data_IF_925686673676
#
_entry.id   IF_925686673676
#
_cell.length_a   1.000
_cell.length_b   1.000
_cell.length_c   1.000
_cell.angle_alpha   90.00
_cell.angle_beta   90.00
_cell.angle_gamma   90.00
#
_symmetry.space_group_name_H-M   'P 1'
#
loop_
_entity.id
_entity.type
_entity.pdbx_description
1 polymer ?
#
# COMPACT_ATOMS: atom_id res chain seq x y z
N UNK A 1 10.00 14.94 -29.45
CA UNK A 1 9.66 13.48 -28.82
C UNK A 1 8.90 14.16 -27.99
N UNK A 2 7.56 13.67 -27.56
CA UNK A 2 7.14 13.78 -26.51
C UNK A 2 7.63 13.72 -25.27
N UNK A 3 7.88 14.81 -24.23
CA UNK A 3 8.79 14.29 -23.02
C UNK A 3 7.80 13.41 -22.18
N UNK A 4 7.89 12.73 -21.43
CA UNK A 4 6.99 11.91 -20.90
C UNK A 4 7.16 12.50 -19.52
N UNK A 5 5.96 13.03 -19.10
CA UNK A 5 6.04 13.77 -18.26
C UNK A 5 5.56 12.80 -16.83
N UNK A 6 5.05 11.70 -16.47
CA UNK A 6 4.74 10.78 -15.55
C UNK A 6 5.27 9.70 -15.69
N UNK A 7 6.13 9.21 -14.14
CA UNK A 7 6.58 8.16 -14.33
C UNK A 7 5.76 7.02 -13.49
N UNK A 8 5.54 6.02 -13.38
CA UNK A 8 4.70 4.65 -12.64
C UNK A 8 5.87 3.53 -11.84
N UNK A 9 6.12 3.53 -11.02
CA UNK A 9 6.33 2.69 -10.09
C UNK A 9 5.66 1.38 -10.03
N UNK A 10 6.21 0.12 -9.81
CA UNK A 10 4.90 -0.71 -9.57
C UNK A 10 5.79 -1.82 -8.84
N UNK A 11 5.12 -2.10 -7.89
CA UNK A 11 5.90 -3.91 -7.14
C UNK A 11 5.12 -4.82 -7.51
N UNK A 12 6.18 -5.81 -7.86
CA UNK A 12 6.25 -6.63 -8.30
C UNK A 12 5.56 -7.68 -7.97
N UNK A 13 4.66 -7.89 -6.54
CA UNK A 13 4.16 -8.12 -5.91
C UNK A 13 2.42 -8.05 -6.48
N UNK A 14 1.92 -7.16 -7.10
CA UNK A 14 0.95 -6.93 -8.25
C UNK A 14 0.66 -7.95 -9.01
N UNK A 15 -0.53 -8.06 -8.90
CA UNK A 15 -1.30 -9.15 -9.81
C UNK A 15 -1.56 -8.74 -11.27
N UNK A 16 -1.54 -8.98 -12.16
CA UNK A 16 -1.89 -8.69 -13.99
C UNK A 16 -0.68 -7.22 -14.51
N UNK A 17 0.27 -7.28 -14.07
CA UNK A 17 1.57 -6.47 -14.56
C UNK A 17 1.48 -6.37 -16.15
N UNK A 18 1.37 -7.54 -16.75
CA UNK A 18 1.02 -7.11 -18.13
C UNK A 18 0.46 -6.34 -18.55
N UNK A 19 -1.16 -6.11 -18.40
CA UNK A 19 -2.37 -5.46 -18.77
C UNK A 19 -1.95 -4.18 -18.59
N UNK A 20 -1.05 -3.83 -16.92
CA UNK A 20 -0.48 -2.41 -16.76
C UNK A 20 0.40 -1.98 -17.46
N UNK A 21 1.16 -2.54 -18.04
CA UNK A 21 2.28 -2.06 -18.74
C UNK A 21 2.18 -2.19 -20.24
N UNK A 22 1.52 -3.04 -20.80
CA UNK A 22 0.49 -2.86 -21.97
C UNK A 22 -0.47 -1.59 -22.45
N UNK A 23 -0.97 -1.14 -21.26
CA UNK A 23 -2.23 0.07 -21.21
C UNK A 23 -1.97 1.06 -20.68
N UNK A 24 -0.13 1.31 -20.29
CA UNK A 24 0.09 3.01 -20.19
C UNK A 24 -0.51 3.75 -20.65
N UNK A 25 -1.09 5.28 -20.66
CA UNK A 25 -1.28 6.25 -20.90
C UNK A 25 -0.38 6.72 -21.90
N UNK A 26 -0.19 7.35 -22.95
CA UNK A 26 0.67 8.25 -23.46
C UNK A 26 1.01 9.50 -22.73
N UNK A 27 2.48 9.95 -22.33
CA UNK A 27 3.67 10.33 -21.10
C UNK A 27 3.89 9.63 -20.19
N UNK A 28 3.41 8.40 -19.74
CA UNK A 28 3.52 7.41 -18.85
C UNK A 28 4.70 6.74 -18.77
N UNK A 29 6.02 6.43 -18.29
CA UNK A 29 6.82 5.99 -18.43
C UNK A 29 6.84 4.66 -17.04
N UNK A 30 6.93 3.34 -17.68
CA UNK A 30 6.58 2.35 -16.20
C UNK A 30 8.32 1.81 -15.74
N UNK A 31 8.51 1.97 -14.35
CA UNK A 31 9.47 1.14 -13.42
C UNK A 31 8.83 0.21 -12.61
N UNK A 32 9.48 -1.05 -13.11
CA UNK A 32 8.85 -2.62 -12.32
C UNK A 32 10.30 -2.34 -10.88
N UNK A 33 9.99 -2.33 -9.90
CA UNK A 33 10.82 -2.82 -9.05
C UNK A 33 11.20 -3.58 -8.82
N UNK A 34 12.58 -3.96 -8.13
CA UNK A 34 13.40 -5.32 -7.76
C UNK A 34 12.55 -5.76 -6.92
N UNK A 35 12.79 -6.95 -6.47
CA UNK A 35 12.42 -7.86 -5.09
C UNK A 35 13.52 -7.73 -3.77
N UNK A 36 13.43 -7.45 -2.67
CA UNK A 36 14.31 -7.49 -2.32
C UNK A 36 15.44 -6.45 -1.99
N UNK A 37 14.92 -4.92 -2.19
CA UNK A 37 15.47 -3.72 -2.51
C UNK A 37 14.79 -2.42 -2.08
N UNK A 38 15.41 -1.59 -1.02
CA UNK A 38 14.51 -0.35 -0.93
C UNK A 38 13.56 -0.22 -1.95
N UNK A 39 12.39 0.13 -2.17
CA UNK A 39 11.37 0.89 -2.96
C UNK A 39 11.93 1.84 -2.93
N UNK A 40 12.05 3.03 -1.80
CA UNK A 40 12.45 4.48 -2.17
C UNK A 40 13.61 4.94 -2.54
N UNK A 41 14.62 3.60 -2.36
CA UNK A 41 15.83 3.87 -2.81
C UNK A 41 16.21 3.47 -4.64
N UNK A 42 15.18 2.35 -5.47
CA UNK A 42 14.83 2.69 -6.31
C UNK A 42 14.55 3.90 -7.36
N UNK A 43 13.48 4.27 -6.29
CA UNK A 43 12.50 5.12 -7.07
C UNK A 43 13.36 6.54 -7.54
N UNK A 44 14.36 6.47 -5.80
CA UNK A 44 14.91 7.75 -5.70
C UNK A 44 16.52 7.45 -7.49
N UNK A 45 16.92 6.44 -7.57
CA UNK A 45 17.95 6.25 -8.20
C UNK A 45 17.13 6.25 -10.13
N UNK A 46 15.85 5.72 -9.84
CA UNK A 46 15.24 5.88 -11.36
C UNK A 46 14.66 7.08 -11.73
N UNK A 47 14.46 8.20 -11.00
CA UNK A 47 14.42 9.85 -11.03
C UNK A 47 15.66 10.78 -10.65
N UNK A 48 17.08 10.01 -10.57
CA UNK A 48 18.02 11.20 -10.25
C UNK A 48 17.88 11.99 -11.64
N UNK A 49 17.52 11.53 -12.97
CA UNK A 49 18.32 12.04 -14.00
C UNK A 49 16.79 12.98 -14.32
N UNK A 50 15.39 12.81 -13.52
CA UNK A 50 14.67 13.66 -14.12
C UNK A 50 13.85 14.49 -13.17
N UNK A 51 13.28 15.44 -13.73
CA UNK A 51 12.79 16.64 -12.83
C UNK A 51 11.58 17.50 -13.74
N UNK A 52 10.66 18.37 -13.08
CA UNK A 52 9.31 18.77 -13.27
C UNK A 52 8.46 17.96 -14.11
N UNK A 53 8.33 16.29 -13.33
CA UNK A 53 7.21 15.16 -13.25
C UNK A 53 6.01 16.06 -13.28
N UNK A 54 5.03 15.78 -13.74
CA UNK A 54 3.56 16.09 -13.20
C UNK A 54 3.06 15.27 -12.40
N UNK A 55 3.78 13.96 -12.23
CA UNK A 55 2.93 12.85 -11.45
C UNK A 55 4.03 11.69 -11.36
N UNK A 56 4.52 11.16 -9.50
CA UNK A 56 5.06 10.16 -10.11
C UNK A 56 3.68 8.89 -9.29
N UNK A 57 3.58 7.79 -9.54
CA UNK A 57 2.49 7.17 -9.82
C UNK A 57 3.23 6.02 -9.02
N UNK A 58 2.67 4.94 -7.78
CA UNK A 58 2.83 4.36 -6.78
C UNK A 58 1.70 2.98 -7.30
N UNK A 59 2.21 1.94 -8.01
CA UNK A 59 1.45 0.63 -7.86
C UNK A 59 1.85 -0.05 -6.59
N UNK A 60 0.82 -0.60 -6.11
CA UNK A 60 1.62 -1.93 -5.06
C UNK A 60 0.13 -2.22 -4.11
N UNK A 61 0.58 -3.17 -3.37
CA UNK A 61 -0.87 -3.56 -2.36
C UNK A 61 -0.59 -2.23 -0.73
N UNK A 62 -1.84 -2.33 -0.74
CA UNK A 62 -2.02 -1.30 0.34
C UNK A 62 -2.76 -1.68 1.81
N UNK A 63 -2.64 -0.57 2.60
CA UNK A 63 -3.41 -0.83 3.83
C UNK A 63 -3.93 0.49 4.79
N UNK A 64 -5.18 1.17 5.30
CA UNK A 64 -4.64 1.81 5.98
C UNK A 64 -3.73 2.61 6.68
N UNK A 65 -3.23 3.51 5.81
CA UNK A 65 -1.80 4.58 6.79
C UNK A 65 -0.24 3.85 6.13
N UNK A 66 -0.58 2.72 5.25
CA UNK A 66 0.42 2.12 4.91
C UNK A 66 0.77 1.76 3.24
N UNK A 67 1.76 1.95 2.13
CA UNK A 67 1.95 1.31 1.44
C UNK A 67 3.13 0.08 1.90
N UNK A 68 2.75 -1.33 1.18
CA UNK A 68 3.28 -2.72 1.09
C UNK A 68 3.84 -2.84 0.03
N UNK A 69 5.33 -2.66 0.02
CA UNK A 69 6.31 -3.32 -0.78
C UNK A 69 6.78 -4.70 -0.29
N UNK A 70 7.26 -5.71 -1.22
CA UNK A 70 8.14 -6.69 -1.24
C UNK A 70 9.33 -6.89 -0.19
N UNK A 71 9.57 -5.09 -0.14
CA UNK A 71 11.07 -5.11 0.90
C UNK A 71 11.09 -4.74 2.08
N UNK A 72 9.57 -4.55 2.57
CA UNK A 72 8.61 -3.58 3.58
C UNK A 72 7.62 -2.31 3.17
N UNK A 73 7.08 -1.82 4.10
CA UNK A 73 6.15 -0.93 3.82
C UNK A 73 6.16 0.29 3.99
N UNK A 74 5.59 1.35 3.47
CA UNK A 74 5.37 2.62 3.70
C UNK A 74 4.56 2.87 4.88
N UNK A 75 4.93 3.70 6.49
CA UNK A 75 4.13 4.12 7.13
C UNK A 75 4.61 5.34 7.96
N UNK A 76 3.88 5.66 8.49
CA UNK A 76 3.95 6.52 9.67
C UNK A 76 5.72 6.27 10.45
N UNK A 77 5.94 4.75 10.40
CA UNK A 77 6.60 4.40 11.90
C UNK A 77 8.25 3.86 10.79
N UNK A 78 7.56 3.94 9.30
CA UNK A 78 9.28 3.67 8.60
C UNK A 78 9.60 4.96 7.72
N UNK A 79 8.42 5.82 7.54
CA UNK A 79 8.81 7.35 6.52
C UNK A 79 10.53 7.65 6.80
N UNK A 80 10.50 7.79 8.04
CA UNK A 80 11.94 8.38 9.18
C UNK A 80 13.10 7.87 8.25
N UNK A 81 12.90 6.35 8.04
CA UNK A 81 13.96 6.13 7.51
C UNK A 81 14.80 6.15 5.99
N UNK A 82 13.71 6.48 5.25
CA UNK A 82 13.25 6.68 3.78
C UNK A 82 13.69 7.69 3.30
N UNK A 83 14.29 9.32 4.83
CA UNK A 83 13.59 10.57 4.20
C UNK A 83 14.30 11.10 3.20
N UNK A 84 15.73 10.54 3.06
CA UNK A 84 16.64 10.89 2.23
C UNK A 84 16.56 11.11 0.53
N UNK A 85 15.53 9.48 0.40
CA UNK A 85 15.03 9.17 -0.96
C UNK A 85 13.49 9.28 -1.05
N UNK A 86 12.62 9.57 -0.19
CA UNK A 86 11.74 9.94 -0.22
C UNK A 86 11.90 11.98 -0.97
N UNK A 87 12.84 12.61 -0.14
CA UNK A 87 12.98 13.97 -0.47
C UNK A 87 13.69 13.96 -2.01
N UNK A 88 14.56 12.85 -2.18
CA UNK A 88 14.93 12.39 -3.78
C UNK A 88 13.30 12.57 -4.92
N UNK A 89 12.78 11.80 -4.67
CA UNK A 89 11.83 11.28 -5.68
C UNK A 89 10.47 12.71 -5.46
N UNK A 90 10.48 13.50 -4.33
CA UNK A 90 9.85 14.69 -3.96
C UNK A 90 10.43 15.74 -5.17
N UNK A 91 11.79 16.05 -5.35
CA UNK A 91 12.42 16.80 -6.28
C UNK A 91 12.87 16.58 -7.62
N UNK A 92 12.19 15.57 -7.76
CA UNK A 92 12.21 15.01 -9.41
C UNK A 92 10.42 15.47 -10.08
N UNK A 93 9.45 15.87 -8.82
CA UNK A 93 8.64 16.85 -9.42
C UNK A 93 8.13 18.04 -9.67
N UNK A 94 7.51 18.54 -10.67
CA UNK A 94 7.21 20.52 -10.23
C UNK A 94 6.65 20.34 -9.57
N UNK A 95 6.51 22.04 -9.28
CA UNK A 95 6.31 22.57 -8.51
C UNK A 95 4.74 22.00 -8.13
N UNK A 96 3.73 21.39 -8.87
CA UNK A 96 2.48 21.02 -9.00
C UNK A 96 2.20 19.87 -9.15
N UNK A 97 3.60 19.11 -9.06
CA UNK A 97 3.28 17.38 -9.29
C UNK A 97 3.14 16.91 -8.01
N UNK A 98 2.42 16.06 -8.54
CA UNK A 98 1.76 15.19 -7.45
C UNK A 98 2.25 13.25 -6.86
N UNK A 99 2.91 13.06 -5.73
CA UNK A 99 2.55 11.23 -5.65
C UNK A 99 1.49 10.61 -5.39
N UNK A 100 1.56 9.72 -6.34
CA UNK A 100 -0.19 9.02 -6.58
C UNK A 100 -0.03 7.42 -6.13
N UNK A 101 -0.71 7.16 -5.25
CA UNK A 101 -0.44 6.17 -4.70
C UNK A 101 -1.43 5.55 -4.76
N UNK A 102 -1.45 4.61 -6.04
CA UNK A 102 -2.80 3.44 -6.06
C UNK A 102 -2.54 2.50 -5.39
N UNK A 103 -3.13 2.25 -3.84
CA UNK A 103 -2.78 1.26 -3.48
C UNK A 103 -4.17 0.80 -2.47
N UNK A 104 -4.34 -0.11 -2.18
CA UNK A 104 -5.91 -0.29 -1.60
C UNK A 104 -6.43 0.72 -0.51
N UNK A 105 -6.80 1.34 0.42
CA UNK A 105 -6.97 1.62 1.36
C UNK A 105 -6.35 2.44 1.46
N UNK A 106 -5.43 3.16 1.46
CA UNK A 106 -4.19 3.75 1.86
C UNK A 106 -4.49 5.22 2.64
N UNK A 107 -4.92 5.98 1.91
CA UNK A 107 -5.60 7.07 2.54
C UNK A 107 -7.19 6.78 3.44
N UNK A 108 -6.90 5.76 3.81
CA UNK A 108 -8.65 5.06 4.41
C UNK A 108 -8.44 5.66 6.29
N UNK A 109 -9.39 6.62 6.10
CA UNK A 109 -9.48 6.72 7.96
C UNK A 109 -8.50 7.79 8.24
N UNK A 110 -8.45 8.13 10.13
CA UNK A 110 -7.38 9.04 10.19
C UNK A 110 -6.17 8.53 10.02
N UNK A 111 -5.53 6.58 10.22
CA UNK A 111 -4.33 6.23 9.85
C UNK A 111 -3.80 6.66 8.71
N UNK A 112 -4.74 6.45 7.67
CA UNK A 112 -4.74 6.37 6.29
C UNK A 112 -4.28 8.21 5.91
N UNK A 113 -4.95 9.75 6.63
CA UNK A 113 -4.75 10.89 6.68
C UNK A 113 -3.51 11.37 7.38
N UNK A 114 -2.93 10.85 8.59
CA UNK A 114 -1.78 10.73 9.26
C UNK A 114 -0.79 10.66 7.68
N UNK A 115 -0.90 9.41 7.62
CA UNK A 115 0.51 8.73 6.26
C UNK A 115 0.68 9.36 5.49
N UNK A 116 -0.46 10.40 4.88
CA UNK A 116 -0.53 11.17 3.51
C UNK A 116 0.40 12.60 3.85
N UNK A 117 -0.11 12.73 5.05
CA UNK A 117 0.62 14.27 5.49
C UNK A 117 1.88 13.76 6.28
N UNK A 118 2.22 13.12 6.37
CA UNK A 118 3.76 12.80 7.04
C UNK A 118 4.53 12.51 5.49
N UNK A 119 4.09 11.73 4.86
CA UNK A 119 4.61 11.47 3.49
C UNK A 119 4.85 12.85 2.35
N UNK A 120 3.77 13.07 2.51
CA UNK A 120 3.70 14.95 1.93
C UNK A 120 4.88 15.48 2.60
N UNK A 121 5.23 15.81 3.68
CA UNK A 121 6.32 16.43 4.39
C UNK A 121 7.75 15.67 4.16
N UNK A 122 8.06 14.46 4.09
CA UNK A 122 8.58 13.71 3.39
C UNK A 122 9.24 14.14 2.30
N UNK A 123 8.68 14.09 1.02
CA UNK A 123 8.39 14.32 -0.39
C UNK A 123 8.45 15.72 -0.63
N UNK A 124 7.82 16.56 0.20
CA UNK A 124 8.03 18.15 -0.15
C UNK A 124 6.95 18.12 -1.12
N UNK A 125 6.08 17.20 -1.78
CA UNK A 125 4.99 17.55 -2.56
C UNK A 125 3.35 17.15 -2.33
N UNK A 126 2.54 17.34 -2.92
CA UNK A 126 1.09 17.01 -2.65
C UNK A 126 1.28 15.08 -3.03
N UNK A 127 0.07 14.33 -2.04
CA UNK A 127 0.04 12.91 -1.90
C UNK A 127 -0.83 12.59 -2.02
N UNK A 128 -1.35 11.96 -3.10
CA UNK A 128 -2.44 11.38 -3.12
C UNK A 128 -3.10 9.40 -3.34
N UNK A 129 -4.01 9.40 -2.13
CA UNK A 129 -3.97 7.90 -2.31
C UNK A 129 -5.32 7.62 -1.95
N UNK A 130 -5.59 6.00 -2.35
CA UNK A 130 -7.01 5.61 -2.40
C UNK A 130 -7.71 5.52 -0.93
N UNK A 131 -9.19 5.88 -0.47
CA UNK A 131 -9.58 5.48 0.50
C UNK A 131 -10.66 4.37 0.42
N UNK A 132 -10.53 3.81 -0.56
CA UNK A 132 -11.34 2.29 -1.33
C UNK A 132 -10.26 0.97 -1.74
N UNK A 133 -10.64 0.25 -2.05
CA UNK A 133 -10.00 -0.59 -2.71
C UNK A 133 -9.78 -0.09 -4.25
N UNK A 134 -8.44 -0.06 -5.34
CA UNK A 134 -8.00 0.22 -6.45
C UNK A 134 -7.90 -1.45 -7.15
N UNK A 135 -8.74 -1.34 -8.27
CA UNK A 135 -8.36 -2.18 -9.51
C UNK A 135 -9.79 -2.33 -10.08
N UNK A 136 -10.55 -3.45 -10.57
CA UNK A 136 -11.64 -3.93 -11.14
C UNK A 136 -12.99 -3.39 -10.40
N UNK A 137 -13.84 -3.32 -11.19
CA UNK A 137 -15.10 -3.10 -10.73
C UNK A 137 -15.97 -4.28 -10.14
N UNK A 138 -15.94 -5.30 -10.90
CA UNK A 138 -16.28 -6.64 -10.28
C UNK A 138 -15.73 -7.11 -9.31
N UNK A 139 -14.54 -6.59 -8.66
CA UNK A 139 -13.76 -7.13 -7.26
C UNK A 139 -14.29 -5.54 -6.05
N UNK A 140 -15.21 -4.89 -6.57
CA UNK A 140 -14.99 -3.96 -5.78
C UNK A 140 -13.86 -2.80 -5.74
N UNK A 141 -13.60 -2.77 -6.65
CA UNK A 141 -12.20 -1.89 -6.72
C UNK A 141 -12.51 -0.14 -7.67
N UNK A 142 -12.01 0.60 -7.38
CA UNK A 142 -12.29 1.84 -8.77
C UNK A 142 -10.81 2.41 -8.55
N UNK A 143 -10.41 3.00 -9.43
CA UNK A 143 -9.47 3.99 -9.72
C UNK A 143 -9.65 5.54 -9.18
N UNK A 144 -9.87 5.71 -8.23
CA UNK A 144 -10.18 6.66 -7.39
C UNK A 144 -9.19 7.00 -6.69
N UNK A 145 -8.76 8.40 -6.21
CA UNK A 145 -7.64 8.96 -5.27
C UNK A 145 -8.37 10.11 -4.52
N UNK A 146 -8.22 9.84 -2.99
CA UNK A 146 -8.33 11.18 -2.74
C UNK A 146 -7.90 12.52 -3.17
N UNK A 147 -8.39 13.83 -3.10
CA UNK A 147 -7.88 14.58 -3.76
C UNK A 147 -7.78 15.56 -2.64
N UNK A 148 -6.82 16.45 -2.52
CA UNK A 148 -6.45 18.01 -1.81
C UNK A 148 -7.42 18.89 -2.34
N UNK A 149 -8.06 19.35 -1.69
CA UNK A 149 -9.62 20.46 -1.72
C UNK A 149 -9.37 21.07 -3.44
N UNK A 150 -8.64 21.17 -3.48
CA UNK A 150 -8.22 22.85 -5.03
C UNK A 150 -7.84 22.05 -6.27
N UNK A 151 -7.36 20.49 -6.37
CA UNK A 151 -6.75 20.34 -7.42
C UNK A 151 -7.66 19.51 -8.37
N UNK A 152 -7.53 19.19 -9.14
CA UNK A 152 -8.26 18.20 -10.55
C UNK A 152 -7.89 16.96 -9.74
N UNK A 153 -8.85 15.86 -10.63
CA UNK A 153 -8.77 14.72 -9.75
C UNK A 153 -7.91 14.04 -10.50
N UNK A 154 -6.92 13.66 -9.62
CA UNK A 154 -5.87 12.46 -10.19
C UNK A 154 -6.18 11.57 -11.05
N UNK A 155 -5.46 11.40 -12.36
CA UNK A 155 -6.28 10.03 -13.22
C UNK A 155 -5.00 8.90 -13.20
N UNK A 156 -5.88 8.20 -13.21
CA UNK A 156 -4.77 6.81 -13.51
C UNK A 156 -3.86 6.53 -14.38
N UNK A 157 -2.66 6.04 -14.41
CA UNK A 157 -1.68 5.72 -15.75
C UNK A 157 -2.11 4.78 -16.21
N UNK A 158 -3.40 4.42 -16.32
CA UNK A 158 -3.57 3.33 -17.41
C UNK A 158 -4.40 3.84 -18.09
N UNK A 159 -4.56 4.01 -19.68
CA UNK A 159 -5.81 4.44 -20.98
C UNK A 159 -7.11 4.04 -19.72
N UNK A 160 -7.92 4.52 -20.56
CA UNK A 160 -9.50 4.17 -20.20
C UNK A 160 -9.74 2.89 -20.43
N UNK A 161 -9.32 2.11 -21.29
CA UNK A 161 -9.58 0.51 -21.94
C UNK A 161 -8.43 0.07 -20.55
N UNK A 162 -7.57 0.41 -20.45
CA UNK A 162 -6.85 -0.31 -19.04
C UNK A 162 -7.26 -0.90 -17.57
N UNK A 163 -7.95 0.28 -17.09
CA UNK A 163 -8.36 0.63 -16.33
C UNK A 163 -10.00 -0.27 -16.29
N UNK A 164 -10.26 -0.48 -17.19
CA UNK A 164 -11.61 -1.72 -17.40
C UNK A 164 -10.82 -3.04 -17.44
N UNK A 165 -9.73 -3.00 -18.12
CA UNK A 165 -9.40 -4.53 -18.53
C UNK A 165 -8.57 -4.99 -16.99
N UNK A 166 -8.17 -4.08 -16.41
CA UNK A 166 -7.18 -4.67 -15.84
C UNK A 166 -7.70 -5.71 -14.63
N UNK A 167 -7.84 -7.09 -14.77
CA UNK A 167 -8.77 -8.01 -14.06
C UNK A 167 -8.37 -8.16 -12.16
N UNK A 168 -7.59 -7.48 -11.59
CA UNK A 168 -6.79 -7.54 -10.25
C UNK A 168 -8.32 -6.60 -9.47
N UNK A 169 -7.96 -7.18 -8.22
CA UNK A 169 -7.63 -5.87 -7.29
C UNK A 169 -5.95 -5.33 -6.90
N UNK A 170 -6.01 -4.69 -6.29
CA UNK A 170 -4.33 -4.22 -5.94
C UNK A 170 -4.48 -4.83 -4.21
N UNK A 171 -5.02 -6.00 -4.09
CA UNK A 171 -5.37 -6.62 -2.65
C UNK A 171 -4.58 -8.02 -2.94
N UNK A 172 -4.77 -8.42 -1.70
CA UNK A 172 -3.41 -9.95 -2.03
C UNK A 172 -4.68 -10.85 -2.29
N UNK A 173 -4.24 -11.78 -3.52
CA UNK A 173 -5.40 -13.25 -3.74
C UNK A 173 -5.07 -14.05 -3.97
N UNK A 174 -4.77 -15.19 -2.72
CA UNK A 174 -4.54 -16.64 -2.67
C UNK A 174 -5.51 -17.39 -3.90
N UNK A 175 -4.56 -18.17 -4.52
CA UNK A 175 -5.20 -18.96 -5.59
C UNK A 175 -5.65 -20.30 -5.65
N UNK A 176 -5.22 -20.94 -4.40
CA UNK A 176 -4.97 -21.88 -3.49
C UNK A 176 -4.99 -22.05 -2.17
N UNK A 177 -5.88 -22.58 -0.81
CA UNK A 177 -5.25 -22.98 -0.18
C UNK A 177 -3.44 -23.02 0.37
N UNK A 178 -3.25 -22.28 1.35
CA UNK A 178 -1.45 -21.72 1.22
C UNK A 178 -1.27 -21.50 2.68
N UNK A 179 0.04 -22.01 3.09
CA UNK A 179 0.40 -20.97 4.70
C UNK A 179 0.87 -19.88 4.47
N UNK A 180 0.54 -19.10 5.13
CA UNK A 180 0.55 -18.01 4.95
C UNK A 180 1.39 -17.78 6.40
N UNK A 181 3.11 -16.99 6.66
CA UNK A 181 3.67 -16.65 7.97
C UNK A 181 3.09 -15.13 7.74
N UNK A 182 2.07 -15.07 8.91
CA UNK A 182 1.90 -13.27 9.30
C UNK A 182 2.54 -13.29 10.19
N UNK A 183 3.25 -11.94 10.36
CA UNK A 183 4.41 -11.58 11.20
C UNK A 183 3.92 -9.77 11.77
N UNK A 184 3.42 -9.28 12.61
CA UNK A 184 3.49 -8.00 13.02
C UNK A 184 3.66 -7.46 14.30
N UNK A 185 3.49 -6.06 14.79
CA UNK A 185 3.64 -5.73 16.12
C UNK A 185 2.25 -5.64 16.81
N UNK A 186 1.93 -6.14 17.91
CA UNK A 186 0.84 -6.06 19.16
C UNK A 186 1.09 -4.69 19.56
N UNK A 187 -0.18 -4.24 19.64
CA UNK A 187 0.09 -2.73 20.32
C UNK A 187 0.64 -3.43 22.09
N UNK A 188 1.09 -2.51 22.22
CA UNK A 188 2.04 -2.68 23.49
C UNK A 188 0.71 -2.18 25.26
N UNK A 189 0.00 -1.18 24.56
CA UNK A 189 -0.76 -0.82 25.42
C UNK A 189 -1.63 -1.66 25.95
N UNK A 190 -2.14 -2.85 24.73
CA UNK A 190 -3.53 -3.45 25.24
C UNK A 190 -2.90 -5.28 25.34
N UNK A 191 -2.21 -4.90 24.95
CA UNK A 191 -1.13 -6.12 25.42
C UNK A 191 -1.41 -6.71 26.69
N UNK A 192 -1.14 -7.87 27.12
CA UNK A 192 -1.30 -8.12 28.53
C UNK A 192 -0.10 -9.37 28.05
N UNK A 193 0.76 -9.57 29.29
CA UNK A 193 1.87 -10.75 29.34
C UNK A 193 1.36 -11.93 29.11
N UNK A 194 1.86 -13.06 28.35
CA UNK A 194 1.76 -14.13 28.41
C UNK A 194 -0.31 -14.76 28.86
N UNK A 195 -0.70 -14.23 27.81
CA UNK A 195 -1.57 -14.65 26.84
C UNK A 195 -1.50 -14.97 25.47
N UNK A 196 -2.57 -15.43 25.50
CA UNK A 196 -2.89 -16.41 23.74
C UNK A 196 -3.79 -14.88 23.16
N UNK A 197 -3.22 -14.82 21.98
CA UNK A 197 -3.81 -14.08 20.86
C UNK A 197 -4.18 -14.66 19.97
N UNK A 198 -5.71 -14.07 19.05
CA UNK A 198 -5.89 -15.11 18.28
C UNK A 198 -5.83 -14.21 17.24
N UNK A 199 -5.43 -14.64 15.63
CA UNK A 199 -5.84 -14.10 14.41
C UNK A 199 -6.99 -14.70 13.88
N UNK A 200 -7.60 -13.31 13.45
CA UNK A 200 -9.05 -13.70 13.19
C UNK A 200 -8.87 -13.25 11.79
N UNK A 201 -9.80 -13.79 10.76
CA UNK A 201 -10.59 -13.36 9.61
C UNK A 201 -11.36 -12.89 9.87
N UNK A 202 -12.23 -11.62 9.32
CA UNK A 202 -13.54 -10.87 9.28
C UNK A 202 -14.02 -11.18 7.90
N UNK A 203 -14.80 -11.79 7.19
CA UNK A 203 -15.64 -11.95 6.19
C UNK A 203 -16.67 -10.73 5.80
N UNK A 204 -16.86 -10.17 4.54
CA UNK A 204 -17.71 -9.17 4.64
C UNK A 204 -19.42 -8.79 4.94
N UNK A 205 -19.39 -9.76 5.77
CA UNK A 205 -20.54 -10.22 6.83
C UNK A 205 -20.44 -9.40 8.19
N UNK A 206 -19.24 -9.46 8.33
CA UNK A 206 -18.44 -9.07 9.77
C UNK A 206 -18.61 -10.22 10.40
N UNK A 207 -18.48 -11.59 9.97
CA UNK A 207 -18.04 -12.51 10.70
C UNK A 207 -16.71 -12.92 11.39
N UNK A 208 -16.23 -12.92 12.08
CA UNK A 208 -14.65 -13.38 13.14
C UNK A 208 -14.57 -14.85 12.40
N UNK A 209 -13.75 -15.47 11.99
CA UNK A 209 -12.60 -16.55 11.74
C UNK A 209 -11.77 -16.61 12.37
N UNK A 210 -11.20 -18.15 13.58
CA UNK A 210 -10.05 -17.84 13.64
C UNK A 210 -9.45 -18.77 13.08
N UNK A 211 -8.21 -18.15 12.59
CA UNK A 211 -6.97 -18.70 11.60
C UNK A 211 -6.09 -18.98 12.69
N UNK A 212 -5.82 -18.61 13.46
CA UNK A 212 -4.41 -19.07 14.25
C UNK A 212 -4.53 -18.13 15.01
N UNK A 213 -3.29 -18.27 16.39
CA UNK A 213 -2.89 -18.29 17.91
C UNK A 213 -1.64 -17.89 17.77
N UNK A 214 -1.08 -17.29 18.54
CA UNK A 214 0.18 -16.73 18.93
C UNK A 214 0.17 -16.36 21.08
N UNK A 215 1.37 -16.52 21.69
CA UNK A 215 1.54 -16.25 22.80
C UNK A 215 2.08 -14.65 22.60
N UNK A 216 2.19 -13.77 23.60
CA UNK A 216 2.20 -12.83 24.02
C UNK A 216 3.97 -13.28 24.27
N UNK A 217 4.76 -13.50 24.13
CA UNK A 217 6.20 -13.26 24.64
C UNK A 217 6.84 -12.11 24.79
N UNK A 218 7.20 -11.67 26.40
CA UNK A 218 7.75 -10.71 26.86
C UNK A 218 7.43 -9.60 26.13
N UNK A 219 6.79 -8.44 26.70
CA UNK A 219 6.27 -7.27 26.17
C UNK A 219 7.18 -5.93 26.34
N UNK A 220 8.70 -6.50 27.23
CA UNK A 220 9.57 -5.83 27.09
C UNK A 220 10.57 -5.46 25.87
N UNK A 221 10.55 -5.90 24.56
CA UNK A 221 11.03 -5.04 23.84
C UNK A 221 10.11 -4.96 22.41
N UNK A 222 8.54 -4.48 22.77
CA UNK A 222 7.64 -4.83 21.15
C UNK A 222 7.19 -6.31 21.22
N UNK A 223 5.62 -6.59 21.68
CA UNK A 223 5.54 -7.68 20.95
C UNK A 223 5.16 -8.03 20.01
N UNK A 224 5.79 -8.33 19.17
CA UNK A 224 6.01 -9.00 17.43
C UNK A 224 5.39 -10.10 17.73
N UNK A 225 4.68 -10.57 16.81
CA UNK A 225 4.29 -12.10 16.47
C UNK A 225 4.80 -12.61 14.87
N UNK A 226 4.92 -13.61 14.87
CA UNK A 226 4.94 -14.77 13.85
C UNK A 226 4.09 -15.96 14.02
N UNK A 227 3.41 -16.05 12.76
CA UNK A 227 2.39 -16.87 12.62
C UNK A 227 2.17 -17.99 11.45
N UNK A 228 1.96 -19.03 11.19
CA UNK A 228 1.93 -19.65 10.03
C UNK A 228 0.43 -20.00 10.33
N UNK A 229 -0.37 -19.31 9.21
CA UNK A 229 -1.75 -19.66 8.96
C UNK A 229 -2.13 -20.29 7.98
N UNK A 230 -3.15 -21.33 7.88
CA UNK A 230 -3.53 -21.64 6.55
C UNK A 230 -4.76 -20.66 5.82
N UNK A 231 -4.88 -20.31 4.77
CA UNK A 231 -5.56 -19.04 4.27
C UNK A 231 -6.23 -19.90 3.09
N UNK A 232 -7.47 -20.09 3.03
CA UNK A 232 -8.33 -20.14 1.89
C UNK A 232 -7.86 -19.95 0.65
N UNK A 233 -8.45 -20.31 -0.56
CA UNK A 233 -8.40 -19.02 -1.40
C UNK A 233 -9.36 -18.36 -1.84
N UNK A 234 -8.58 -16.81 -1.73
CA UNK A 234 -9.26 -16.01 -1.53
C UNK A 234 -8.82 -14.30 -2.01
N UNK A 235 -9.54 -13.28 -1.78
CA UNK A 235 -9.27 -11.71 -1.63
C UNK A 235 -8.66 -11.84 -0.11
N UNK A 236 -7.59 -11.35 0.51
CA UNK A 236 -7.24 -11.09 1.55
C UNK A 236 -7.02 -9.85 1.44
N UNK A 237 -7.51 -8.68 2.47
CA UNK A 237 -6.90 -7.48 2.75
C UNK A 237 -6.22 -7.61 4.17
N UNK A 238 -5.16 -7.29 4.11
CA UNK A 238 -4.49 -7.20 5.56
C UNK A 238 -4.50 -6.05 6.37
N UNK A 239 -4.96 -6.04 6.87
CA UNK A 239 -5.84 -4.64 7.72
C UNK A 239 -5.52 -5.00 9.36
N UNK A 240 -4.36 -3.90 9.82
CA UNK A 240 -4.58 -3.77 11.26
C UNK A 240 -4.88 -3.11 11.89
N UNK A 241 -6.52 -3.97 12.45
CA UNK A 241 -7.70 -3.23 13.59
C UNK A 241 -7.40 -3.52 14.89
N UNK A 242 -6.90 -1.75 15.36
CA UNK A 242 -6.30 -1.72 16.78
C UNK A 242 -7.55 -2.25 17.48
N UNK A 243 -8.92 -2.64 17.30
CA UNK A 243 -9.92 -2.97 18.33
C UNK A 243 -9.69 -4.11 18.36
N UNK A 244 -9.41 -4.69 19.71
CA UNK A 244 -9.78 -5.95 20.77
C UNK A 244 -11.31 -6.11 20.29
N UNK A 245 -12.26 -7.42 20.23
CA UNK A 245 -13.44 -7.93 20.69
C UNK A 245 -13.68 -7.72 21.96
N UNK A 246 -14.20 -6.90 22.87
CA UNK A 246 -14.37 -6.73 24.00
C UNK A 246 -15.35 -8.71 24.52
N UNK A 247 -14.28 -9.13 25.13
CA UNK A 247 -14.81 -10.14 26.22
C UNK A 247 -14.17 -10.29 27.29
N UNK A 248 -15.37 -9.63 28.19
CA UNK A 248 -14.72 -9.79 29.55
C UNK A 248 -15.79 -11.27 30.08
N UNK A 249 -14.92 -11.40 30.91
CA UNK A 249 -15.28 -13.08 31.71
C UNK A 249 -15.94 -12.51 32.79
#
# INVERSE_FOLDING_TARGET
MAYKSEVLFIDPAVSDIETIVAELRPGVDAVLLEHGRPAAQQMAEALACRSGLAAVHVIAHGAPGQVSFSDGPWSVATLAHDSGDLAAIGRALSADGELRLWCCDTAQGHAGEAFLEQLSDATGVDVCGATRRVGAAELGGAWDLSVRASGPTPEPPLTPTGVKAYAGALALVLTAETNVSLTGTLDVANTIANQIYYIVTKDSSGNLTIIGETESWNVINGPSFNVSVTLPSGTYNLNTTSTPPLWSV
#
